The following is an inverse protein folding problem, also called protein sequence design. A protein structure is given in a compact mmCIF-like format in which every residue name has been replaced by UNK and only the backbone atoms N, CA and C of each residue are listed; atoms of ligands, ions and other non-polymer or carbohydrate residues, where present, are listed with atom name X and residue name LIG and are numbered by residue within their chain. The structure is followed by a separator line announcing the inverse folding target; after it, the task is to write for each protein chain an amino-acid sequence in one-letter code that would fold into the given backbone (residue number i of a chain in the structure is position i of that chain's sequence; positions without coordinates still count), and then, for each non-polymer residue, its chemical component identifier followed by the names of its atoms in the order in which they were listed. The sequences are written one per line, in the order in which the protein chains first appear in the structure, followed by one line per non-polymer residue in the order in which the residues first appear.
data_IF_138852211321
#
_entry.id   IF_138852211321
#
_cell.length_a   1.000
_cell.length_b   1.000
_cell.length_c   1.000
_cell.angle_alpha   90.00
_cell.angle_beta   90.00
_cell.angle_gamma   90.00
#
_symmetry.space_group_name_H-M   'P 1'
#
loop_
_entity.id
_entity.type
_entity.pdbx_description
1 polymer ?
#
# COMPACT_ATOMS: atom_id res chain seq x y z
N UNK A 1 -48.53 11.12 -34.36
CA UNK A 1 -46.77 11.06 -33.45
C UNK A 1 -46.78 10.78 -32.32
N UNK A 2 -45.94 9.29 -32.12
CA UNK A 2 -46.02 9.13 -30.88
C UNK A 2 -44.83 9.80 -29.96
N UNK A 3 -45.47 9.89 -28.38
CA UNK A 3 -44.94 10.77 -27.75
C UNK A 3 -43.80 10.41 -27.00
N UNK A 4 -42.65 11.43 -27.09
CA UNK A 4 -41.41 11.72 -26.40
C UNK A 4 -41.83 11.15 -25.20
N UNK A 5 -41.26 9.87 -24.65
CA UNK A 5 -41.25 9.76 -23.10
C UNK A 5 -39.91 10.19 -22.96
N UNK A 6 -40.07 11.81 -22.24
CA UNK A 6 -39.03 12.27 -21.36
C UNK A 6 -38.66 11.09 -20.60
N UNK A 7 -37.04 10.65 -20.31
CA UNK A 7 -36.80 9.95 -19.28
C UNK A 7 -36.86 10.82 -17.95
N UNK A 8 -37.73 10.84 -17.08
CA UNK A 8 -37.17 11.23 -15.69
C UNK A 8 -35.70 10.95 -15.28
N UNK A 9 -35.16 12.27 -15.47
CA UNK A 9 -33.91 11.93 -14.81
C UNK A 9 -33.91 11.77 -13.02
N UNK A 10 -34.00 10.95 -12.51
CA UNK A 10 -34.13 11.06 -10.84
C UNK A 10 -32.52 10.67 -10.77
N UNK A 11 -32.43 12.06 -10.37
CA UNK A 11 -31.49 12.55 -9.34
C UNK A 11 -30.86 11.63 -8.24
N UNK A 12 -30.40 10.89 -8.76
CA UNK A 12 -29.97 9.68 -7.60
C UNK A 12 -28.65 10.12 -6.55
N UNK A 13 -29.36 10.35 -5.41
CA UNK A 13 -28.47 11.27 -4.89
C UNK A 13 -26.84 10.67 -4.51
N UNK A 14 -25.29 11.57 -5.31
CA UNK A 14 -24.87 10.81 -5.37
C UNK A 14 -24.13 10.33 -3.84
N UNK A 15 -23.95 8.71 -3.89
CA UNK A 15 -23.62 7.97 -3.12
C UNK A 15 -22.03 8.66 -2.05
N UNK A 16 -21.99 8.72 -1.02
CA UNK A 16 -20.74 9.07 0.00
C UNK A 16 -20.19 8.04 0.57
N UNK A 17 -18.56 7.88 0.64
CA UNK A 17 -17.84 6.56 1.10
C UNK A 17 -17.76 7.16 2.43
N UNK A 18 -18.15 6.31 3.43
CA UNK A 18 -17.19 5.88 4.80
C UNK A 18 -15.89 5.42 4.82
N UNK A 19 -15.02 5.84 5.45
CA UNK A 19 -13.98 5.14 6.13
C UNK A 19 -14.82 4.40 7.32
N UNK A 20 -14.72 3.02 7.52
CA UNK A 20 -15.42 2.50 8.94
C UNK A 20 -14.40 1.76 9.72
N UNK A 21 -12.78 1.65 9.18
CA UNK A 21 -12.11 0.56 9.64
C UNK A 21 -11.04 0.82 9.14
N UNK A 22 -9.36 0.46 9.93
CA UNK A 22 -8.38 0.82 9.23
C UNK A 22 -7.44 -0.23 10.00
N UNK A 23 -6.35 -0.29 9.97
CA UNK A 23 -4.80 -0.94 9.76
C UNK A 23 -3.49 -0.70 10.03
N UNK A 24 -2.52 -0.32 10.74
CA UNK A 24 -1.30 0.17 10.14
C UNK A 24 -0.17 -0.72 10.32
N UNK A 25 0.60 -0.54 9.69
CA UNK A 25 2.13 -0.54 10.12
C UNK A 25 3.17 0.18 9.64
N UNK A 26 3.75 1.04 10.99
CA UNK A 26 4.65 1.93 10.30
C UNK A 26 5.70 1.91 11.07
N UNK A 27 7.36 2.48 10.70
CA UNK A 27 8.25 1.82 11.64
C UNK A 27 7.93 2.32 13.43
N UNK A 28 8.35 1.96 14.19
CA UNK A 28 7.92 1.64 15.98
C UNK A 28 6.67 2.13 15.68
N UNK A 29 5.59 1.90 15.34
CA UNK A 29 4.57 2.00 15.29
C UNK A 29 3.29 1.03 15.06
N UNK A 30 2.12 1.08 15.61
CA UNK A 30 0.91 0.10 15.12
C UNK A 30 -0.13 1.04 15.05
N UNK A 31 -1.46 0.55 14.91
CA UNK A 31 -2.58 1.15 14.53
C UNK A 31 -2.75 2.14 16.38
N UNK A 32 -2.63 1.36 17.30
CA UNK A 32 -2.63 2.15 18.09
C UNK A 32 -1.73 3.26 19.27
N UNK A 33 -0.26 2.79 18.51
CA UNK A 33 0.89 4.10 18.97
C UNK A 33 1.09 4.74 17.78
N UNK A 34 0.42 4.64 16.42
CA UNK A 34 1.03 5.72 15.45
C UNK A 34 0.96 7.20 16.08
N UNK A 35 -0.58 7.58 16.40
CA UNK A 35 -0.75 8.89 17.21
C UNK A 35 0.12 9.88 18.02
N UNK A 36 0.66 8.89 18.93
CA UNK A 36 1.39 8.95 20.32
C UNK A 36 2.58 9.24 19.57
N UNK A 37 3.44 8.57 18.58
CA UNK A 37 4.49 8.41 18.60
C UNK A 37 4.61 10.15 17.25
N UNK A 38 3.23 10.37 16.48
CA UNK A 38 3.42 11.32 15.32
C UNK A 38 3.33 12.57 16.37
N UNK A 39 2.79 12.57 17.41
CA UNK A 39 2.31 13.86 18.41
C UNK A 39 3.68 14.09 19.12
N UNK A 40 4.52 13.06 19.57
CA UNK A 40 5.72 13.40 20.22
C UNK A 40 6.83 13.47 19.02
N UNK A 41 6.78 13.70 17.78
CA UNK A 41 7.41 14.20 16.84
C UNK A 41 8.66 13.10 16.55
N UNK A 42 8.96 11.88 16.52
CA UNK A 42 9.60 10.93 17.11
C UNK A 42 10.01 10.83 16.04
N UNK A 43 11.54 10.79 15.58
CA UNK A 43 12.15 10.08 14.84
C UNK A 43 12.50 9.03 14.65
N UNK A 44 11.84 7.94 13.51
CA UNK A 44 11.90 6.70 13.42
C UNK A 44 13.03 6.25 12.25
N UNK A 45 13.79 7.18 11.75
CA UNK A 45 14.11 6.65 10.44
C UNK A 45 15.65 5.77 11.20
N UNK A 46 16.15 4.74 10.81
CA UNK A 46 17.21 3.85 11.37
C UNK A 46 18.12 3.63 9.93
N UNK A 47 19.14 3.02 10.58
CA UNK A 47 19.69 2.26 9.39
C UNK A 47 18.99 0.79 9.15
N UNK A 48 19.03 0.40 7.77
CA UNK A 48 18.12 -0.58 7.67
C UNK A 48 19.05 -1.79 8.41
N UNK A 49 18.11 -3.24 8.96
CA UNK A 49 19.22 -4.06 9.26
C UNK A 49 19.72 -5.12 8.92
N UNK A 50 21.18 -5.06 9.08
CA UNK A 50 22.06 -6.21 8.83
C UNK A 50 21.98 -7.52 8.55
N UNK A 51 19.98 -7.91 8.82
CA UNK A 51 19.51 -9.11 8.46
C UNK A 51 18.70 -9.48 7.21
N UNK A 52 18.79 -8.23 6.93
CA UNK A 52 18.04 -7.78 5.61
C UNK A 52 19.06 -8.41 4.32
N UNK A 53 20.31 -7.51 4.49
CA UNK A 53 21.70 -7.51 3.67
C UNK A 53 22.81 -7.04 3.93
N UNK A 54 23.60 -7.62 4.01
CA UNK A 54 25.58 -6.85 4.45
C UNK A 54 25.52 -5.55 4.16
N UNK A 55 25.48 -4.62 4.65
CA UNK A 55 25.31 -3.16 4.11
C UNK A 55 27.02 -2.82 3.40
N UNK A 56 28.35 -4.25 4.31
CA UNK A 56 29.90 -3.69 3.57
C UNK A 56 29.81 -3.91 2.00
N UNK A 57 28.59 -4.75 1.80
CA UNK A 57 28.58 -5.28 0.60
C UNK A 57 28.43 -4.23 -0.55
N UNK A 58 27.33 -3.11 -0.37
CA UNK A 58 26.61 -2.29 -1.02
C UNK A 58 26.86 -0.82 -0.17
N UNK A 59 27.59 -0.42 0.39
CA UNK A 59 27.83 0.87 0.90
C UNK A 59 28.93 1.39 0.31
N UNK A 60 28.93 2.81 -0.30
CA UNK A 60 30.27 3.63 -0.84
C UNK A 60 30.00 5.06 -0.79
N UNK A 61 30.22 5.51 -0.23
CA UNK A 61 29.96 7.60 -0.03
C UNK A 61 29.90 7.58 -1.47
N UNK A 62 30.89 7.55 -2.45
CA UNK A 62 30.58 7.81 -4.40
C UNK A 62 29.38 7.52 -4.76
N UNK A 63 28.36 7.99 -5.16
CA UNK A 63 27.37 7.54 -5.83
C UNK A 63 27.71 6.88 -7.33
N UNK A 64 28.84 7.50 -8.00
CA UNK A 64 29.45 6.69 -9.37
C UNK A 64 29.82 5.48 -9.19
N UNK A 65 30.38 5.08 -7.98
CA UNK A 65 30.69 3.47 -7.70
C UNK A 65 29.53 2.56 -7.86
N UNK A 66 30.15 1.41 -8.67
CA UNK A 66 28.84 0.65 -9.24
C UNK A 66 27.82 -0.32 -8.25
N UNK A 67 27.27 -0.59 -8.31
CA UNK A 67 26.21 -1.54 -7.86
C UNK A 67 26.55 -1.10 -5.59
N UNK A 68 26.19 0.24 -5.88
CA UNK A 68 26.30 0.39 -4.66
C UNK A 68 25.35 1.82 -4.27
N UNK A 69 24.89 1.98 -2.88
CA UNK A 69 24.26 3.61 -2.58
C UNK A 69 25.05 3.52 -1.20
N UNK A 70 25.19 5.13 -1.03
CA UNK A 70 25.54 6.01 -0.09
C UNK A 70 24.73 5.94 0.80
N UNK A 71 23.45 5.03 1.09
CA UNK A 71 22.64 5.51 2.87
C UNK A 71 21.88 4.23 2.33
N UNK A 72 21.62 3.63 3.56
CA UNK A 72 20.66 2.83 3.81
C UNK A 72 19.75 3.32 5.28
N UNK A 73 19.94 4.38 5.14
CA UNK A 73 19.08 4.96 6.42
C UNK A 73 17.27 4.66 5.85
N UNK A 74 16.55 4.77 6.30
CA UNK A 74 15.14 4.75 6.17
C UNK A 74 14.18 4.32 7.37
N UNK A 75 13.07 4.62 7.15
CA UNK A 75 12.23 3.82 8.49
C UNK A 75 11.89 2.04 8.36
N UNK A 76 12.55 1.67 8.98
CA UNK A 76 12.47 0.09 9.19
C UNK A 76 11.04 -0.77 9.82
N UNK A 77 10.36 -1.58 9.80
CA UNK A 77 9.15 -2.38 10.41
C UNK A 77 9.99 -3.15 11.33
N UNK A 78 11.44 -3.92 11.10
CA UNK A 78 12.55 -4.84 12.13
C UNK A 78 11.92 -6.34 11.18
N UNK A 79 11.84 -6.91 12.39
CA UNK A 79 11.49 -7.90 11.63
C UNK A 79 9.91 -8.33 11.10
N UNK A 80 9.90 -9.09 10.16
CA UNK A 80 8.83 -9.08 8.85
C UNK A 80 8.65 -10.19 8.63
N UNK A 81 9.10 -11.45 9.41
CA UNK A 81 9.44 -13.00 9.09
C UNK A 81 8.32 -13.67 9.81
N UNK A 82 7.85 -12.76 10.54
CA UNK A 82 6.75 -13.42 11.43
C UNK A 82 5.30 -13.52 10.68
N UNK A 83 4.69 -14.48 10.79
CA UNK A 83 3.36 -14.47 9.86
C UNK A 83 2.72 -15.82 10.60
N UNK A 84 1.37 -16.05 10.90
CA UNK A 84 0.68 -16.87 11.03
C UNK A 84 0.19 -17.52 10.67
N UNK A 85 1.14 -18.24 9.65
CA UNK A 85 0.01 -19.12 8.36
C UNK A 85 -0.68 -20.23 8.59
N UNK A 86 -0.87 -21.15 9.94
CA UNK A 86 -1.54 -21.70 10.57
C UNK A 86 -3.04 -21.21 10.14
N UNK A 87 -3.44 -20.01 10.86
CA UNK A 87 -4.62 -19.22 11.18
C UNK A 87 -4.70 -18.88 9.34
N UNK A 88 -3.94 -18.69 8.72
CA UNK A 88 -4.40 -18.30 7.01
C UNK A 88 -4.44 -19.35 6.25
N UNK A 89 -4.35 -20.79 6.93
CA UNK A 89 -4.17 -22.07 5.60
C UNK A 89 -3.02 -22.05 4.74
N UNK A 90 -2.31 -21.62 5.38
CA UNK A 90 -1.27 -21.33 4.31
C UNK A 90 0.12 -22.26 4.73
N UNK A 91 0.71 -23.65 3.88
CA UNK A 91 1.83 -24.44 4.33
C UNK A 91 3.03 -23.44 4.57
N UNK A 92 3.78 -24.29 5.91
CA UNK A 92 4.88 -23.53 6.12
C UNK A 92 5.36 -23.63 4.99
N UNK A 93 6.08 -24.36 3.81
CA UNK A 93 7.10 -24.10 2.34
C UNK A 93 5.81 -23.07 1.73
N UNK A 94 5.10 -22.76 1.32
CA UNK A 94 4.39 -21.28 0.49
C UNK A 94 4.66 -20.20 1.64
N UNK A 95 4.57 -20.47 2.89
CA UNK A 95 4.78 -18.95 3.70
C UNK A 95 6.34 -18.78 3.48
N UNK A 96 7.34 -19.71 3.29
CA UNK A 96 8.65 -19.45 3.29
C UNK A 96 9.20 -18.73 2.30
N UNK A 97 8.34 -18.85 0.85
CA UNK A 97 8.79 -18.46 -0.24
C UNK A 97 7.90 -16.83 -0.38
N UNK A 98 6.97 -16.75 0.35
CA UNK A 98 5.78 -15.74 0.32
C UNK A 98 6.70 -14.64 0.45
N UNK A 99 5.94 -13.22 -0.12
CA UNK A 99 6.43 -12.23 0.18
C UNK A 99 5.95 -11.51 1.49
N UNK A 100 6.65 -10.92 2.23
CA UNK A 100 6.25 -10.39 3.66
C UNK A 100 4.80 -9.64 3.39
N UNK A 101 5.24 -8.45 1.94
CA UNK A 101 3.77 -7.62 1.88
C UNK A 101 2.52 -8.64 1.96
N UNK A 102 2.74 -9.79 1.13
CA UNK A 102 1.49 -10.28 0.94
C UNK A 102 0.75 -11.03 2.70
N UNK A 103 1.80 -11.78 3.47
CA UNK A 103 1.60 -11.89 4.52
C UNK A 103 1.21 -11.37 5.31
N UNK A 104 1.95 -9.80 5.86
CA UNK A 104 1.34 -8.67 6.21
C UNK A 104 -0.05 -7.97 5.54
N UNK A 105 -0.43 -8.04 4.79
CA UNK A 105 -1.60 -7.82 4.15
C UNK A 105 -2.72 -8.22 4.58
N UNK A 106 -2.77 -9.83 4.72
CA UNK A 106 -3.42 -11.09 5.56
C UNK A 106 -4.09 -10.59 6.57
N UNK A 107 -3.21 -10.44 7.24
CA UNK A 107 -3.48 -10.16 9.16
C UNK A 107 -3.70 -8.55 9.11
N UNK A 108 -3.07 -7.61 8.41
CA UNK A 108 -3.94 -6.27 8.57
C UNK A 108 -5.45 -6.15 8.15
N UNK A 109 -5.69 -6.91 7.21
CA UNK A 109 -7.12 -7.24 6.36
C UNK A 109 -8.05 -7.80 7.61
N UNK A 110 -7.30 -8.48 8.00
CA UNK A 110 -8.02 -9.14 9.77
C UNK A 110 -8.67 -8.19 10.32
N UNK A 111 -7.22 -7.47 10.58
CA UNK A 111 -7.41 -6.49 12.10
C UNK A 111 -8.33 -4.95 11.37
N UNK A 112 -8.49 -4.88 10.13
CA UNK A 112 -8.99 -3.95 9.37
C UNK A 112 -10.51 -4.08 10.36
N UNK A 113 -11.11 -5.08 9.77
CA UNK A 113 -12.46 -5.77 9.62
C UNK A 113 -12.49 -5.70 11.08
N UNK A 114 -11.74 -6.43 12.01
CA UNK A 114 -12.05 -6.30 13.59
C UNK A 114 -12.40 -4.63 14.25
N UNK A 115 -11.10 -3.64 13.55
CA UNK A 115 -11.49 -2.38 13.84
C UNK A 115 -12.46 -1.97 13.49
N UNK A 116 -13.22 -2.17 12.12
CA UNK A 116 -14.65 -1.63 11.58
C UNK A 116 -15.64 -2.95 12.47
N UNK A 117 -15.45 -3.18 13.38
CA UNK A 117 -16.62 -4.05 14.12
C UNK A 117 -17.20 -5.52 13.19
N UNK A 118 -16.67 -5.54 12.06
CA UNK A 118 -17.07 -6.45 10.94
C UNK A 118 -16.55 -7.47 11.30
N UNK A 119 -17.70 -8.79 11.21
CA UNK A 119 -17.24 -10.19 10.91
C UNK A 119 -16.71 -10.62 9.96
N UNK A 120 -15.42 -11.23 9.55
CA UNK A 120 -15.03 -11.45 8.10
C UNK A 120 -15.63 -12.51 7.54
N UNK A 121 -16.03 -13.45 8.43
CA UNK A 121 -17.27 -14.28 7.84
C UNK A 121 -18.43 -13.59 7.02
N UNK A 122 -18.86 -12.57 7.40
CA UNK A 122 -20.59 -11.96 7.12
C UNK A 122 -20.06 -11.64 5.76
N UNK A 123 -18.80 -11.15 5.13
CA UNK A 123 -18.43 -10.61 4.33
C UNK A 123 -18.18 -11.80 3.43
N UNK A 124 -18.24 -13.04 3.26
CA UNK A 124 -18.50 -13.86 2.26
C UNK A 124 -19.41 -13.76 1.32
N UNK A 125 -18.61 -14.47 0.24
CA UNK A 125 -19.54 -14.44 -1.41
C UNK A 125 -20.17 -12.72 -1.47
N UNK A 126 -19.71 -11.97 -0.93
CA UNK A 126 -19.78 -10.31 -0.65
C UNK A 126 -19.53 -9.82 -1.77
N UNK A 127 -19.80 -8.91 -2.58
CA UNK A 127 -19.68 -7.35 -3.63
C UNK A 127 -18.25 -6.47 -2.89
N UNK A 128 -17.46 -7.49 -2.00
CA UNK A 128 -16.84 -6.47 -1.83
C UNK A 128 -15.63 -6.28 -2.48
N UNK A 129 -14.65 -5.14 -3.05
CA UNK A 129 -13.56 -4.92 -3.69
C UNK A 129 -12.70 -4.92 -2.83
N UNK A 130 -11.66 -5.29 -3.68
CA UNK A 130 -9.99 -5.02 -2.73
C UNK A 130 -9.53 -4.29 -3.86
N UNK A 131 -8.61 -2.93 -3.65
CA UNK A 131 -7.90 -2.48 -4.32
C UNK A 131 -6.69 -2.09 -3.81
N UNK A 132 -5.72 -2.64 -3.73
CA UNK A 132 -4.29 -2.72 -3.44
C UNK A 132 -3.17 -1.60 -4.10
N UNK A 133 -2.35 -1.14 -3.37
CA UNK A 133 -0.92 0.03 -3.44
C UNK A 133 -0.16 -0.79 -3.91
N UNK A 134 0.69 -1.26 -4.45
CA UNK A 134 2.00 -2.09 -4.40
C UNK A 134 2.64 -1.84 -5.99
N UNK A 135 4.33 -1.55 -5.67
CA UNK A 135 5.15 -1.35 -6.25
C UNK A 135 6.08 -1.82 -6.24
N UNK A 136 7.11 -1.88 -4.64
CA UNK A 136 7.61 -3.02 -4.65
C UNK A 136 7.64 -4.74 -4.60
N UNK A 137 8.35 -5.55 -5.42
CA UNK A 137 8.62 -6.61 -5.74
C UNK A 137 10.37 -7.53 -5.35
N UNK A 138 10.73 -6.35 -4.11
CA UNK A 138 12.03 -6.75 -3.98
C UNK A 138 12.45 -8.07 -3.54
N UNK A 139 11.49 -9.38 -2.71
CA UNK A 139 11.25 -10.39 -2.43
C UNK A 139 12.01 -11.26 -3.47
N UNK A 140 11.04 -11.10 -4.73
CA UNK A 140 11.83 -11.76 -6.09
C UNK A 140 13.18 -11.74 -6.12
N UNK A 141 13.23 -10.73 -5.97
CA UNK A 141 15.42 -10.51 -6.09
C UNK A 141 15.67 -11.19 -5.73
N UNK A 142 15.48 -11.76 -4.20
CA UNK A 142 16.21 -12.20 -3.08
C UNK A 142 15.73 -13.68 -4.25
N UNK A 143 15.21 -14.33 -4.32
CA UNK A 143 14.90 -15.48 -4.91
C UNK A 143 15.27 -15.52 -5.85
N UNK A 144 15.32 -14.77 -6.91
CA UNK A 144 16.48 -14.94 -8.46
C UNK A 144 18.17 -15.15 -7.65
N UNK A 145 18.39 -15.16 -6.78
CA UNK A 145 20.04 -15.24 -6.05
C UNK A 145 20.34 -16.46 -6.18
N UNK A 146 19.10 -17.78 -5.59
CA UNK A 146 19.18 -19.37 -5.75
C UNK A 146 17.88 -19.70 -6.55
N UNK A 147 18.20 -19.68 -7.92
CA UNK A 147 17.37 -20.09 -9.20
C UNK A 147 16.86 -21.83 -8.92
N UNK A 148 17.46 -22.44 -8.20
CA UNK A 148 17.50 -23.95 -7.75
C UNK A 148 16.36 -23.85 -6.78
N UNK A 149 16.21 -22.79 -5.79
CA UNK A 149 14.93 -22.84 -4.79
C UNK A 149 13.49 -22.75 -5.40
N UNK A 150 13.28 -22.23 -6.26
CA UNK A 150 12.29 -22.12 -7.15
C UNK A 150 11.53 -23.06 -7.30
N UNK A 151 9.98 -22.89 -6.59
CA UNK A 151 8.93 -23.51 -6.77
C UNK A 151 7.22 -23.22 -7.43
N UNK A 152 6.77 -23.99 -7.76
CA UNK A 152 5.08 -23.46 -7.76
C UNK A 152 4.68 -22.03 -7.16
N UNK A 153 5.25 -22.28 -5.42
CA UNK A 153 4.75 -21.40 -4.74
C UNK A 153 5.25 -20.09 -4.42
N UNK A 154 6.64 -20.03 -5.27
CA UNK A 154 7.32 -18.73 -5.53
C UNK A 154 6.23 -17.68 -6.36
N UNK A 155 5.59 -18.59 -7.61
CA UNK A 155 4.93 -17.41 -8.40
C UNK A 155 3.85 -16.75 -7.63
N UNK A 156 3.15 -17.70 -7.08
CA UNK A 156 1.94 -17.37 -6.63
C UNK A 156 2.02 -16.42 -5.30
N UNK A 157 3.65 -16.55 -4.52
CA UNK A 157 4.11 -15.64 -3.04
C UNK A 157 4.62 -14.41 -3.54
N UNK A 158 5.26 -14.03 -5.19
CA UNK A 158 5.78 -13.14 -5.47
C UNK A 158 5.38 -12.22 -6.51
N UNK A 159 3.67 -12.29 -6.96
CA UNK A 159 3.21 -11.48 -7.90
C UNK A 159 2.10 -10.63 -7.44
N UNK A 160 2.42 -9.20 -7.73
CA UNK A 160 1.51 -8.56 -7.23
C UNK A 160 0.20 -8.73 -7.62
N UNK A 161 -0.33 -9.13 -8.29
CA UNK A 161 -1.74 -9.29 -8.55
C UNK A 161 -2.34 -10.44 -7.83
N UNK A 162 -1.69 -11.52 -7.35
CA UNK A 162 -1.64 -12.65 -6.11
C UNK A 162 -1.94 -11.68 -5.04
N UNK A 163 -1.27 -10.59 -4.75
CA UNK A 163 -2.02 -9.95 -3.50
C UNK A 163 -3.35 -9.35 -3.27
N UNK A 164 -3.55 -9.27 -3.76
CA UNK A 164 -4.71 -8.43 -3.99
C UNK A 164 -5.55 -9.99 -4.16
N UNK A 165 -5.66 -10.72 -5.20
CA UNK A 165 -6.13 -12.17 -4.78
C UNK A 165 -6.18 -12.93 -3.98
N UNK A 166 -5.11 -12.49 -3.07
CA UNK A 166 -5.01 -13.42 -1.65
C UNK A 166 -6.24 -12.78 -0.68
N UNK A 167 -5.99 -11.70 -0.53
CA UNK A 167 -7.09 -11.28 0.59
C UNK A 167 -8.20 -11.72 -0.34
N UNK A 168 -9.11 -11.83 -1.52
CA UNK A 168 -10.13 -11.89 -1.69
C UNK A 168 -10.22 -13.64 -1.94
N UNK A 169 -9.05 -14.50 -1.81
CA UNK A 169 -9.67 -15.63 -1.72
C UNK A 169 -10.00 -16.17 -0.73
N UNK A 170 -9.11 -15.52 0.74
CA UNK A 170 -9.04 -16.29 1.67
C UNK A 170 -10.61 -15.81 2.22
N UNK A 171 -10.66 -14.85 2.41
CA UNK A 171 -12.18 -13.97 2.50
C UNK A 171 -13.59 -14.16 2.32
N UNK A 172 -12.84 -14.96 0.88
CA UNK A 172 -14.13 -15.34 -0.30
C UNK A 172 -14.75 -13.58 -0.71
N UNK A 173 -14.28 -12.62 -0.92
CA UNK A 173 -14.30 -11.01 -1.83
C UNK A 173 -14.79 -11.57 -3.42
N UNK A 174 -15.97 -11.04 -3.50
CA UNK A 174 -16.37 -11.75 -5.28
C UNK A 174 -16.09 -10.16 -5.61
N UNK A 175 -15.92 -9.08 -5.35
CA UNK A 175 -15.76 -7.69 -6.26
C UNK A 175 -14.99 -7.86 -6.68
N UNK A 176 -14.22 -6.34 -7.62
CA UNK A 176 -13.32 -6.12 -8.44
C UNK A 176 -11.76 -6.06 -7.29
N UNK A 177 -11.18 -7.19 -7.97
CA UNK A 177 -9.78 -7.65 -7.19
C UNK A 177 -8.18 -6.79 -7.83
N UNK A 178 -7.34 -5.96 -7.63
CA UNK A 178 -6.52 -5.78 -8.06
C UNK A 178 -5.37 -5.03 -7.62
N UNK A 179 -4.11 -5.11 -7.88
CA UNK A 179 -3.39 -4.41 -7.68
C UNK A 179 -2.73 -3.69 -8.70
N UNK A 180 -2.34 -1.69 -7.77
CA UNK A 180 -2.04 -0.77 -8.96
C UNK A 180 -0.54 -0.43 -8.31
N UNK A 181 -0.10 -0.43 -9.67
CA UNK A 181 1.03 0.64 -9.09
C UNK A 181 1.19 1.92 -10.41
N UNK A 182 1.16 2.89 -9.47
CA UNK A 182 2.02 4.05 -9.88
C UNK A 182 2.69 5.41 -9.40
N UNK A 183 3.66 3.92 -8.98
CA UNK A 183 5.24 4.68 -8.16
C UNK A 183 4.38 5.10 -7.09
N UNK A 184 4.98 6.48 -6.00
CA UNK A 184 4.52 6.86 -5.05
C UNK A 184 3.54 7.00 -4.81
N UNK A 185 2.50 7.41 -5.60
CA UNK A 185 0.92 7.55 -5.69
C UNK A 185 0.04 6.14 -5.51
N UNK A 186 0.68 5.02 -5.73
CA UNK A 186 -0.36 3.73 -6.03
C UNK A 186 -1.08 3.67 -5.12
N UNK A 187 -1.13 3.78 -3.99
CA UNK A 187 -2.03 3.82 -2.44
C UNK A 187 -3.23 4.61 -2.64
N UNK A 188 -3.04 5.71 -2.88
CA UNK A 188 -3.82 6.99 -2.97
C UNK A 188 -4.67 6.41 -4.29
N UNK A 189 -4.10 5.98 -5.34
CA UNK A 189 -4.89 6.14 -6.26
C UNK A 189 -6.07 4.34 -6.46
N UNK A 190 -5.14 3.35 -5.62
CA UNK A 190 -6.14 2.43 -5.27
C UNK A 190 -7.25 3.02 -4.78
N UNK A 191 -7.13 3.87 -3.62
CA UNK A 191 -8.10 4.16 -2.89
C UNK A 191 -9.49 5.62 -3.54
N UNK A 192 -8.81 5.83 -4.74
CA UNK A 192 -9.43 6.65 -4.98
C UNK A 192 -10.82 5.80 -6.22
N UNK A 193 -10.21 4.72 -6.85
CA UNK A 193 -10.66 3.58 -7.58
C UNK A 193 -11.89 2.67 -7.05
N UNK A 194 -11.49 2.41 -5.82
CA UNK A 194 -12.39 2.07 -4.52
C UNK A 194 -13.64 2.74 -4.04
N UNK A 195 -13.14 4.24 -4.04
CA UNK A 195 -13.96 5.74 -3.57
C UNK A 195 -15.02 5.10 -5.02
N UNK A 196 -14.27 5.76 -6.13
CA UNK A 196 -15.50 5.42 -7.43
C UNK A 196 -16.20 4.48 -7.72
N UNK A 197 -15.84 3.09 -7.81
CA UNK A 197 -16.39 2.14 -7.61
C UNK A 197 -17.46 2.01 -6.41
N UNK A 198 -17.69 2.81 -5.35
CA UNK A 198 -18.65 2.65 -4.47
C UNK A 198 -19.78 3.90 -5.00
N UNK A 199 -19.10 4.78 -5.48
CA UNK A 199 -19.76 5.96 -5.82
C UNK A 199 -20.80 5.81 -7.15
N UNK A 200 -20.27 4.73 -7.96
CA UNK A 200 -20.92 4.19 -9.02
C UNK A 200 -22.15 3.43 -9.00
N UNK A 201 -21.62 2.93 -7.77
CA UNK A 201 -22.68 1.44 -7.50
C UNK A 201 -22.32 0.06 -7.74
N UNK A 202 -21.03 0.16 -8.82
CA UNK A 202 -20.51 -1.12 -8.50
C UNK A 202 -20.34 -2.21 -7.76
N UNK A 203 -19.64 -1.32 -6.26
CA UNK A 203 -19.52 -2.11 -5.25
C UNK A 203 -20.79 -1.46 -4.19
N UNK A 204 -20.79 -1.95 -2.60
CA UNK A 204 -20.91 -1.27 -1.79
C UNK A 204 -19.89 -1.20 -1.09
N UNK A 205 -18.90 -1.94 -0.71
CA UNK A 205 -17.51 -1.77 -0.16
C UNK A 205 -16.17 -2.15 -0.37
N UNK A 206 -15.17 -1.22 -0.16
CA UNK A 206 -13.64 -2.14 -0.64
C UNK A 206 -12.54 -2.09 0.54
N UNK A 207 -11.86 -3.31 0.46
CA UNK A 207 -10.64 -2.71 1.43
C UNK A 207 -9.69 -2.31 0.43
N UNK A 208 -9.26 -1.15 1.23
CA UNK A 208 -8.03 -0.33 -0.22
C UNK A 208 -6.81 0.19 0.74
N UNK A 209 -6.12 0.35 0.09
CA UNK A 209 -4.71 1.06 0.95
C UNK A 209 -3.38 0.70 0.33
N UNK A 210 -2.39 0.51 1.23
CA UNK A 210 -1.02 -0.16 0.06
C UNK A 210 0.10 -0.64 1.42
N UNK A 211 0.92 -1.14 0.42
CA UNK A 211 2.48 -1.33 1.79
C UNK A 211 3.62 -1.54 0.38
N UNK A 212 4.61 -1.37 1.34
CA UNK A 212 6.24 -1.47 0.80
C UNK A 212 7.53 -1.76 2.15
N UNK A 213 8.14 -2.91 1.21
CA UNK A 213 8.71 -3.07 2.05
C UNK A 213 9.89 -3.11 1.51
N UNK A 214 11.71 -3.10 2.20
CA UNK A 214 12.58 -3.23 1.49
C UNK A 214 13.26 -4.55 2.03
N UNK A 215 13.07 -5.10 0.97
CA UNK A 215 13.77 -6.73 0.94
C UNK A 215 14.96 -6.75 0.64
N UNK A 216 15.59 -6.11 -0.29
CA UNK A 216 16.60 -5.91 -1.24
C UNK A 216 17.97 -4.71 -1.24
N UNK A 217 18.94 -4.70 -1.43
CA UNK A 217 19.74 -2.94 -1.64
C UNK A 217 19.24 -2.45 -2.63
N UNK A 218 18.35 -2.94 -3.90
CA UNK A 218 18.64 -2.84 -5.67
C UNK A 218 17.62 -0.77 -5.24
N UNK A 219 16.49 -1.37 -4.40
CA UNK A 219 16.16 -0.02 -4.30
C UNK A 219 16.76 1.38 -3.99
N UNK A 220 17.59 0.59 -3.14
CA UNK A 220 18.18 2.01 -2.49
C UNK A 220 19.64 2.35 -3.65
N UNK A 221 20.28 1.27 -4.59
CA UNK A 221 21.47 1.60 -5.34
C UNK A 221 20.53 2.26 -6.11
N UNK A 222 18.92 2.04 -6.93
CA UNK A 222 18.62 3.15 -8.27
C UNK A 222 18.84 4.35 -7.70
N UNK A 223 17.77 4.46 -6.21
CA UNK A 223 17.64 6.43 -6.31
C UNK A 223 18.81 6.84 -5.68
N UNK A 224 19.92 5.84 -5.34
CA UNK A 224 21.01 6.76 -4.94
C UNK A 224 21.88 7.40 -6.23
N UNK A 225 21.74 6.14 -7.20
CA UNK A 225 21.79 6.77 -7.95
C UNK A 225 21.99 7.91 -8.89
N UNK A 226 20.21 8.09 -8.95
CA UNK A 226 19.43 9.35 -9.51
C UNK A 226 19.27 9.99 -8.39
N UNK A 227 20.42 10.18 -7.59
CA UNK A 227 20.70 11.27 -6.25
C UNK A 227 19.33 11.99 -5.56
N UNK A 228 18.36 11.13 -5.55
CA UNK A 228 16.69 11.13 -5.04
C UNK A 228 17.12 10.97 -3.18
N UNK A 229 18.21 9.81 -3.06
CA UNK A 229 17.98 9.75 -1.27
C UNK A 229 18.55 11.04 -0.67
N UNK A 230 18.25 11.59 0.82
CA UNK A 230 18.90 12.43 1.36
C UNK A 230 20.30 11.24 2.36
N UNK A 231 22.01 12.38 1.92
CA UNK A 231 22.94 11.61 2.42
C UNK A 231 23.14 11.37 3.93
N UNK A 232 22.61 12.33 4.42
CA UNK A 232 21.71 12.61 6.37
C UNK A 232 20.91 11.49 6.60
N UNK A 233 19.87 10.83 5.54
CA UNK A 233 19.25 10.12 6.06
C UNK A 233 17.81 10.87 6.66
N UNK A 234 17.84 11.79 6.39
CA UNK A 234 16.31 12.96 6.67
C UNK A 234 15.50 13.71 5.41
N UNK A 235 14.07 13.64 5.51
CA UNK A 235 13.39 14.26 4.69
C UNK A 235 13.02 16.04 5.70
N UNK A 236 14.05 17.02 4.97
CA UNK A 236 13.80 17.79 5.25
C UNK A 236 12.61 19.12 4.14
N UNK A 237 12.02 18.41 4.28
CA UNK A 237 10.41 19.08 3.38
C UNK A 237 10.09 20.38 3.71
N UNK A 238 10.24 21.46 2.55
CA UNK A 238 9.93 22.88 3.39
C UNK A 238 11.37 23.44 3.56
N UNK A 239 12.45 22.74 3.45
CA UNK A 239 13.17 23.49 4.46
C UNK A 239 14.47 23.37 3.39
N UNK A 240 15.45 24.79 3.05
CA UNK A 240 16.66 24.54 2.36
C UNK A 240 17.97 23.76 2.11
N UNK A 241 17.96 23.23 3.20
CA UNK A 241 19.00 22.42 3.45
C UNK A 241 18.35 20.95 2.84
N UNK A 242 17.14 20.79 2.28
CA UNK A 242 16.45 19.65 1.53
C UNK A 242 17.30 19.02 0.34
N UNK A 243 18.52 17.54 1.11
CA UNK A 243 18.95 17.27 -0.21
C UNK A 243 18.61 15.46 -0.48
N UNK A 244 17.47 15.25 -0.63
CA UNK A 244 16.54 14.66 -0.94
C UNK A 244 15.68 13.69 0.44
N UNK A 245 15.40 12.50 0.03
CA UNK A 245 14.22 11.89 0.92
C UNK A 245 15.11 10.46 1.69
N UNK A 246 14.42 10.25 2.74
CA UNK A 246 14.68 8.68 3.13
C UNK A 246 13.41 8.05 2.92
N UNK A 247 13.69 6.82 2.83
CA UNK A 247 13.14 5.67 2.34
C UNK A 247 12.74 5.31 3.26
N UNK A 248 11.17 4.60 3.75
CA UNK A 248 10.36 4.07 4.47
C UNK A 248 9.56 2.63 4.62
N UNK A 249 9.86 1.61 5.19
CA UNK A 249 8.99 0.23 5.14
C UNK A 249 7.86 1.03 5.70
N UNK A 250 6.54 0.41 5.08
CA UNK A 250 5.12 0.33 5.87
C UNK A 250 4.29 -0.33 5.05
N UNK A 251 2.48 0.07 6.02
CA UNK A 251 1.50 -0.13 5.08
C UNK A 251 0.37 0.13 6.10
N UNK A 252 -0.63 0.40 5.17
CA UNK A 252 -1.96 0.50 5.88
C UNK A 252 -2.92 0.08 4.66
N UNK A 253 -4.09 -0.15 5.64
CA UNK A 253 -6.01 -0.74 4.86
C UNK A 253 -6.54 -0.17 5.62
N UNK A 254 -7.42 0.33 4.91
CA UNK A 254 -8.85 1.10 5.04
C UNK A 254 -10.22 -0.11 4.73
N UNK A 255 -11.09 -0.19 5.10
CA UNK A 255 -12.51 -0.62 5.17
C UNK A 255 -12.96 0.87 4.55
N UNK A 256 -13.32 0.77 2.92
CA UNK A 256 -14.52 1.87 2.85
C UNK A 256 -16.16 1.16 2.79
N UNK A 257 -17.11 1.69 2.92
CA UNK A 257 -18.13 1.66 2.40
C UNK A 257 -19.14 2.82 2.00
N UNK A 258 -20.25 2.14 1.19
CA UNK A 258 -21.42 3.07 1.22
C UNK A 258 -21.63 4.42 2.40
N UNK A 259 -21.77 5.59 2.35
CA UNK A 259 -22.14 6.06 4.26
C UNK A 259 -23.23 5.70 4.34
N UNK A 260 -24.73 5.66 3.53
CA UNK A 260 -25.88 5.15 4.43
C UNK A 260 -26.13 4.00 4.51
N UNK A 261 -25.49 2.99 3.92
CA UNK A 261 -25.32 1.60 4.49
C UNK A 261 -24.93 1.25 5.81
N UNK A 262 -23.22 2.04 5.78
CA UNK A 262 -22.24 1.76 7.10
C UNK A 262 -23.19 2.66 8.12
N UNK A 263 -24.31 3.40 7.99
CA UNK A 263 -25.30 3.85 9.27
C UNK A 263 -26.16 3.20 9.51
N UNK A 264 -26.84 2.48 8.17
CA UNK A 264 -27.82 1.52 8.69
C UNK A 264 -27.54 -0.04 9.24
N UNK A 265 -26.17 -0.27 8.82
CA UNK A 265 -25.36 -1.27 9.84
C UNK A 265 -24.95 -1.08 11.04
N UNK A 266 -24.45 0.21 11.50
CA UNK A 266 -24.25 0.50 13.17
C UNK A 266 -22.66 0.46 12.69
N UNK A 267 -22.04 0.65 11.89
CA UNK A 267 -20.21 0.66 11.63
C UNK A 267 -20.39 1.71 12.42
N UNK A 268 -19.05 2.09 12.75
CA UNK A 268 -18.06 3.26 13.37
C UNK A 268 -17.88 4.20 11.74
N UNK A 269 -17.71 5.14 12.13
CA UNK A 269 -17.31 6.15 10.95
C UNK A 269 -16.40 6.66 11.35
N UNK A 270 -15.40 6.32 11.22
CA UNK A 270 -14.09 7.19 11.25
C UNK A 270 -13.85 8.59 10.80
N UNK A 271 -14.42 8.64 9.05
CA UNK A 271 -13.96 9.64 8.84
C UNK A 271 -15.23 9.32 7.50
N UNK A 272 -15.43 10.55 6.47
CA UNK A 272 -16.22 10.75 5.21
C UNK A 272 -15.23 11.14 4.32
N UNK A 273 -15.28 10.38 2.93
CA UNK A 273 -14.38 11.08 1.85
C UNK A 273 -15.00 12.12 1.32
N UNK A 274 -14.65 13.54 1.41
CA UNK A 274 -15.20 14.71 0.82
C UNK A 274 -15.16 14.33 -0.73
N UNK A 275 -13.33 14.48 -1.23
CA UNK A 275 -13.31 14.27 -2.58
C UNK A 275 -12.23 13.56 -2.75
N UNK A 276 -11.80 13.01 -4.05
CA UNK A 276 -11.16 12.53 -4.40
C UNK A 276 -10.79 12.54 -5.75
N UNK A 277 -9.29 13.05 -6.57
CA UNK A 277 -9.23 13.06 -8.12
C UNK A 277 -8.32 12.61 -8.18
N UNK A 278 -7.53 12.65 -9.60
CA UNK A 278 -6.28 11.96 -10.30
C UNK A 278 -6.11 12.30 -11.57
N UNK A 279 -4.83 13.04 -11.81
CA UNK A 279 -4.30 13.31 -13.14
C UNK A 279 -2.83 13.28 -12.95
N UNK A 280 -2.35 13.06 -14.27
CA UNK A 280 -0.89 13.19 -14.67
C UNK A 280 -0.59 14.90 -14.80
N UNK A 281 1.46 14.67 -14.90
CA UNK A 281 2.49 16.09 -14.90
C UNK A 281 2.34 16.61 -16.59
N UNK A 282 1.74 15.31 -17.59
CA UNK A 282 1.61 15.46 -19.00
C UNK A 282 3.02 15.28 -19.44
N UNK A 283 3.05 16.97 -20.36
CA UNK A 283 4.77 17.13 -21.09
C UNK A 283 5.16 17.97 -20.15
N UNK A 284 6.52 17.85 -19.55
CA UNK A 284 7.42 18.63 -19.02
C UNK A 284 8.75 18.22 -19.72
N UNK A 285 9.20 19.07 -18.40
CA UNK A 285 11.05 18.86 -18.99
C UNK A 285 12.04 17.82 -18.81
N UNK A 286 11.09 17.22 -18.01
CA UNK A 286 12.20 15.48 -17.34
C UNK A 286 11.22 14.85 -16.95
N UNK A 287 11.20 13.59 -17.43
CA UNK A 287 10.18 12.53 -16.95
C UNK A 287 9.83 12.63 -15.18
N UNK A 288 11.08 12.72 -14.52
CA UNK A 288 11.27 12.38 -13.52
C UNK A 288 10.73 14.14 -12.55
N UNK A 289 10.73 14.78 -13.03
CA UNK A 289 10.48 16.65 -12.21
C UNK A 289 9.07 16.81 -12.04
N UNK A 290 8.12 16.90 -10.88
CA UNK A 290 6.91 17.44 -10.88
C UNK A 290 6.70 18.89 -11.80
N UNK A 291 5.28 18.74 -11.97
CA UNK A 291 4.81 19.68 -12.38
C UNK A 291 3.69 20.67 -11.57
N UNK A 292 4.34 21.46 -11.53
CA UNK A 292 3.37 22.11 -10.20
C UNK A 292 2.21 23.02 -10.66
N UNK A 293 1.47 23.32 -11.87
CA UNK A 293 0.56 23.83 -12.25
C UNK A 293 -0.22 21.96 -12.42
N UNK A 294 0.00 20.89 -13.15
CA UNK A 294 -0.20 19.81 -12.83
C UNK A 294 -0.72 19.67 -11.37
N UNK A 295 -0.05 20.21 -10.26
CA UNK A 295 -0.55 19.68 -9.03
C UNK A 295 -1.62 20.50 -8.66
N UNK A 296 -1.11 21.95 -8.95
CA UNK A 296 -2.48 23.00 -8.43
C UNK A 296 -3.59 22.66 -9.69
N UNK A 297 -3.67 22.58 -10.29
CA UNK A 297 -4.78 21.85 -11.17
C UNK A 297 -5.80 21.04 -10.29
N UNK A 298 -5.34 19.75 -9.49
CA UNK A 298 -5.97 18.39 -9.08
C UNK A 298 -6.64 18.76 -7.56
#
# INVERSE_FOLDING_TARGET
MPGRVLKEWVLTKRRQVAIVGCSFRFPGSTTSSFWQNLMAGRDLVTQVDASRWDHSEFLHPDKANPATSYTFAAGTLGDVSAFDAGFFNISPREAAVMDPQQRMLLEMCWETFENAGVKPSSLRGSNCGVYLGIAAVEQAYRLVEDMASIDAATATGNTMSIAANRLSFFYDLRGPSMAIDTACSSSLVAFHQACQAIISGDIDQAVTGGISLHMHPFGFMIFAKASMLSRTGRCHSFDESGDGYARSEGGGLFLLKDYDQAVADGNPILAVVAASAVNTDGRKSSLTLPNADAQAAL
#
